data_IF_218695406161
#
_entry.id   IF_218695406161
#
_cell.length_a   1.000
_cell.length_b   1.000
_cell.length_c   1.000
_cell.angle_alpha   90.00
_cell.angle_beta   90.00
_cell.angle_gamma   90.00
#
_symmetry.space_group_name_H-M   'P 1'
#
loop_
_entity.id
_entity.type
_entity.pdbx_description
1 polymer ?
#
# COMPACT_ATOMS: atom_id res chain seq x y z
N UNK A 1 -13.39 -10.53 -10.18
CA UNK A 1 -14.75 -10.83 -10.59
C UNK A 1 -15.38 -9.70 -11.46
N UNK A 2 -15.80 -9.73 -12.34
CA UNK A 2 -16.67 -8.67 -13.29
C UNK A 2 -17.85 -8.93 -13.21
N UNK A 3 -18.95 -8.77 -13.02
CA UNK A 3 -20.62 -8.86 -13.21
C UNK A 3 -21.06 -7.72 -14.57
N UNK A 4 -21.44 -7.48 -15.41
CA UNK A 4 -22.22 -6.57 -16.03
C UNK A 4 -23.87 -6.39 -16.15
N UNK A 5 -24.58 -5.73 -15.63
CA UNK A 5 -26.13 -5.63 -15.67
C UNK A 5 -26.43 -4.67 -16.32
N UNK A 6 -27.80 -4.31 -16.71
CA UNK A 6 -28.55 -3.10 -16.85
C UNK A 6 -27.93 -2.70 -18.16
N UNK A 7 -26.92 -3.53 -19.13
CA UNK A 7 -26.41 -3.20 -20.55
C UNK A 7 -25.21 -2.21 -20.11
N UNK A 8 -25.53 -1.01 -18.63
CA UNK A 8 -24.60 0.11 -18.60
C UNK A 8 -23.49 0.12 -17.45
N UNK A 9 -23.74 -0.93 -16.57
CA UNK A 9 -23.43 -1.21 -15.60
C UNK A 9 -22.45 -2.29 -15.06
N UNK A 10 -21.33 -2.27 -14.66
CA UNK A 10 -20.30 -3.03 -14.11
C UNK A 10 -20.02 -3.00 -12.70
N UNK A 11 -20.45 -4.13 -11.91
CA UNK A 11 -19.51 -4.22 -10.71
C UNK A 11 -18.56 -5.13 -10.84
N UNK A 12 -17.42 -4.79 -10.28
CA UNK A 12 -16.18 -5.67 -10.28
C UNK A 12 -15.85 -5.46 -8.41
N UNK A 13 -15.32 -6.86 -7.92
CA UNK A 13 -14.59 -7.25 -6.58
C UNK A 13 -13.83 -7.89 -7.27
N UNK A 14 -12.32 -6.92 -6.66
CA UNK A 14 -11.11 -7.61 -6.34
C UNK A 14 -10.45 -7.86 -5.01
N UNK A 15 -10.06 -9.10 -4.76
CA UNK A 15 -9.24 -8.99 -3.22
C UNK A 15 -8.07 -9.72 -3.65
N UNK A 16 -6.96 -9.42 -2.76
CA UNK A 16 -5.67 -10.02 -3.21
C UNK A 16 -5.61 -10.06 -1.62
N UNK A 17 -4.71 -11.31 -1.58
CA UNK A 17 -3.91 -11.71 -0.20
C UNK A 17 -2.81 -12.13 -0.65
N UNK A 18 -1.98 -11.45 0.08
CA UNK A 18 -0.59 -11.57 0.06
C UNK A 18 0.38 -12.09 1.49
N UNK A 19 0.99 -13.34 1.44
CA UNK A 19 1.76 -14.15 2.87
C UNK A 19 2.76 -13.92 2.67
N UNK A 20 3.78 -14.00 3.37
CA UNK A 20 5.54 -13.64 3.09
C UNK A 20 5.42 -14.40 4.40
N UNK A 21 6.93 -15.19 4.55
CA UNK A 21 7.16 -15.32 5.50
C UNK A 21 9.16 -15.48 5.37
N UNK A 22 9.93 -14.70 5.98
CA UNK A 22 11.69 -14.89 6.20
C UNK A 22 11.98 -15.45 7.18
N UNK A 23 12.41 -16.18 6.90
CA UNK A 23 13.61 -16.90 8.13
C UNK A 23 14.84 -16.89 7.70
N UNK A 24 15.66 -16.02 9.11
CA UNK A 24 17.36 -15.83 8.59
C UNK A 24 17.40 -16.75 9.97
N UNK A 25 18.56 -17.42 9.39
CA UNK A 25 19.38 -18.36 10.83
C UNK A 25 20.68 -17.89 10.14
N UNK A 26 21.47 -17.74 11.16
CA UNK A 26 23.10 -17.26 11.38
C UNK A 26 23.48 -18.35 12.42
N UNK A 27 24.34 -19.31 12.33
CA UNK A 27 25.12 -20.69 13.22
C UNK A 27 26.73 -19.89 12.77
N UNK A 28 27.32 -19.70 14.14
CA UNK A 28 28.68 -19.44 13.99
C UNK A 28 29.05 -20.75 15.05
N UNK A 29 30.31 -21.32 14.47
CA UNK A 29 30.70 -22.52 15.28
C UNK A 29 31.73 -21.89 16.49
N UNK A 30 31.75 -22.22 17.88
CA UNK A 30 32.91 -22.26 18.76
C UNK A 30 34.04 -23.05 18.71
N UNK A 31 34.23 -23.32 17.68
CA UNK A 31 35.56 -24.14 17.33
C UNK A 31 36.84 -23.53 16.17
N UNK A 32 35.93 -22.78 15.45
CA UNK A 32 36.80 -21.82 14.19
C UNK A 32 36.03 -20.52 14.18
N UNK A 33 37.08 -19.87 13.72
CA UNK A 33 36.11 -18.15 12.62
C UNK A 33 36.23 -17.32 13.99
N UNK A 34 35.11 -16.70 13.86
CA UNK A 34 34.82 -15.03 14.27
C UNK A 34 34.67 -15.03 15.92
N UNK A 35 33.46 -17.22 15.63
CA UNK A 35 32.81 -16.93 16.95
C UNK A 35 33.44 -18.10 18.08
N UNK A 36 34.92 -18.37 17.98
CA UNK A 36 35.63 -19.22 18.60
C UNK A 36 35.71 -19.06 20.02
N UNK A 37 35.55 -20.19 20.78
CA UNK A 37 35.32 -19.97 21.92
C UNK A 37 34.20 -19.69 22.66
N UNK A 38 33.31 -19.15 21.80
CA UNK A 38 32.34 -18.77 22.21
C UNK A 38 30.53 -19.46 21.72
N UNK A 39 30.92 -19.26 20.10
CA UNK A 39 29.61 -19.92 19.06
C UNK A 39 29.05 -18.55 19.10
N UNK A 40 28.29 -18.79 18.14
CA UNK A 40 26.95 -17.90 17.96
C UNK A 40 25.80 -18.09 17.53
N UNK A 41 24.17 -18.11 17.55
CA UNK A 41 23.16 -18.44 16.99
C UNK A 41 22.15 -17.33 16.79
N UNK A 42 21.74 -16.59 15.31
CA UNK A 42 20.69 -16.19 15.39
C UNK A 42 19.85 -16.62 14.34
N UNK A 43 18.53 -16.36 15.25
CA UNK A 43 17.16 -16.35 14.48
C UNK A 43 16.18 -15.13 14.29
N UNK A 44 15.78 -15.14 13.25
CA UNK A 44 14.96 -13.81 12.93
C UNK A 44 13.84 -14.53 12.18
N UNK A 45 12.23 -14.24 12.33
CA UNK A 45 11.49 -14.91 11.74
C UNK A 45 10.39 -13.49 11.69
N UNK A 46 10.18 -13.32 10.55
CA UNK A 46 9.05 -12.59 9.74
C UNK A 46 8.08 -12.69 9.24
N UNK A 47 6.64 -12.63 9.60
CA UNK A 47 5.44 -13.44 8.95
C UNK A 47 4.90 -11.71 8.30
N UNK A 48 5.02 -11.75 7.30
CA UNK A 48 3.88 -10.33 6.58
C UNK A 48 2.75 -11.05 6.04
N UNK A 49 1.53 -10.44 6.26
CA UNK A 49 0.22 -10.90 6.09
C UNK A 49 -0.19 -9.33 5.52
N UNK A 50 -0.21 -8.97 3.72
CA UNK A 50 -1.59 -8.15 3.49
C UNK A 50 -3.03 -8.76 2.74
N UNK A 51 -3.76 -8.27 3.11
CA UNK A 51 -5.12 -7.85 2.54
C UNK A 51 -5.45 -6.95 1.67
N UNK A 52 -5.93 -7.16 0.09
CA UNK A 52 -6.63 -6.11 -0.11
C UNK A 52 -7.81 -6.40 -0.92
N UNK A 53 -8.71 -5.61 -0.19
CA UNK A 53 -10.53 -5.59 -1.13
C UNK A 53 -11.06 -4.18 -1.90
N UNK A 54 -11.15 -4.29 -3.08
CA UNK A 54 -11.52 -3.38 -3.78
C UNK A 54 -13.36 -3.92 -4.27
N UNK A 55 -14.16 -2.93 -3.83
CA UNK A 55 -15.62 -2.88 -4.61
C UNK A 55 -15.78 -1.84 -5.68
N UNK A 56 -15.81 -1.93 -6.73
CA UNK A 56 -16.29 -1.03 -8.04
C UNK A 56 -17.35 -1.18 -8.47
N UNK A 57 -18.20 -0.13 -8.22
CA UNK A 57 -19.42 0.08 -9.06
C UNK A 57 -18.96 1.15 -10.25
N UNK A 58 -19.16 0.82 -11.51
CA UNK A 58 -19.25 1.88 -12.97
C UNK A 58 -20.47 1.53 -13.48
N UNK A 59 -20.75 2.96 -13.85
CA UNK A 59 -21.80 2.89 -14.82
C UNK A 59 -21.39 3.84 -16.34
N UNK A 60 -21.59 3.09 -17.37
CA UNK A 60 -20.84 4.44 -18.61
C UNK A 60 -22.35 4.26 -19.76
N UNK A 61 -22.52 5.17 -20.10
CA UNK A 61 -23.71 5.65 -21.56
C UNK A 61 -23.03 6.66 -22.24
N UNK A 62 -23.84 6.32 -23.34
CA UNK A 62 -23.50 7.31 -24.81
C UNK A 62 -25.01 7.78 -25.07
N UNK A 63 -24.99 8.95 -24.89
CA UNK A 63 -26.32 9.98 -25.23
C UNK A 63 -26.12 10.32 -26.79
N UNK A 64 -25.79 9.82 -28.02
CA UNK A 64 -25.45 10.68 -29.60
C UNK A 64 -24.26 10.73 -29.38
N UNK A 65 -23.64 12.39 -28.97
CA UNK A 65 -22.48 12.65 -29.05
C UNK A 65 -22.25 12.80 -27.53
N UNK A 66 -22.38 12.46 -26.58
CA UNK A 66 -22.37 12.90 -25.74
C UNK A 66 -21.56 11.46 -24.54
N UNK A 67 -20.84 11.15 -23.91
CA UNK A 67 -20.17 9.85 -23.15
C UNK A 67 -20.14 10.16 -21.97
N UNK A 68 -20.96 9.08 -21.26
CA UNK A 68 -20.65 9.90 -19.40
C UNK A 68 -20.38 8.73 -18.97
N UNK A 69 -19.30 8.88 -18.23
CA UNK A 69 -18.83 6.93 -17.26
C UNK A 69 -18.96 7.98 -15.87
N UNK A 70 -19.17 7.35 -14.66
CA UNK A 70 -18.85 7.47 -13.54
C UNK A 70 -19.22 6.22 -12.55
N UNK A 71 -18.33 6.10 -11.68
CA UNK A 71 -18.02 5.09 -10.52
C UNK A 71 -17.84 5.78 -9.60
N UNK A 72 -18.27 4.83 -8.27
CA UNK A 72 -17.80 4.32 -7.21
C UNK A 72 -17.54 3.42 -6.92
N UNK A 73 -16.12 3.60 -5.53
CA UNK A 73 -15.58 2.49 -4.82
C UNK A 73 -15.26 2.79 -3.66
N UNK A 74 -15.13 1.58 -3.01
CA UNK A 74 -14.52 1.31 -1.75
C UNK A 74 -13.27 0.16 -1.89
N UNK A 75 -12.23 0.49 -1.05
CA UNK A 75 -10.73 -0.60 -1.06
C UNK A 75 -10.70 -0.48 0.64
N UNK A 76 -9.99 -1.78 1.00
CA UNK A 76 -9.52 -1.93 2.03
C UNK A 76 -8.25 -2.51 2.12
N UNK A 77 -7.16 -1.69 2.69
CA UNK A 77 -6.28 -2.42 2.45
C UNK A 77 -5.42 -2.83 4.05
N UNK A 78 -5.26 -3.41 4.50
CA UNK A 78 -4.75 -4.38 6.10
C UNK A 78 -3.69 -5.43 6.09
N UNK A 79 -2.54 -4.28 6.23
CA UNK A 79 -1.25 -5.18 6.56
C UNK A 79 -0.83 -5.67 8.32
N UNK A 80 -0.16 -6.67 7.91
CA UNK A 80 0.28 -7.53 9.56
C UNK A 80 1.26 -7.19 9.21
N UNK A 81 2.34 -7.23 10.29
CA UNK A 81 3.96 -7.96 10.36
C UNK A 81 4.19 -8.77 12.01
N UNK A 82 4.41 -9.85 11.78
CA UNK A 82 4.88 -10.30 13.23
C UNK A 82 6.51 -10.56 13.03
N UNK A 83 7.22 -9.75 14.06
CA UNK A 83 9.13 -10.01 13.95
C UNK A 83 9.08 -10.90 14.99
N UNK A 84 9.74 -11.85 15.47
CA UNK A 84 10.54 -11.95 16.52
C UNK A 84 12.05 -12.31 15.86
N UNK A 85 12.55 -12.04 16.88
CA UNK A 85 14.29 -12.31 16.89
C UNK A 85 15.03 -12.89 18.07
N UNK A 86 16.12 -13.76 18.09
CA UNK A 86 16.51 -13.78 19.16
C UNK A 86 18.37 -14.22 18.72
N UNK A 87 19.10 -14.08 19.53
CA UNK A 87 20.58 -13.89 19.44
C UNK A 87 20.90 -14.62 20.67
N UNK A 88 21.80 -15.54 20.58
CA UNK A 88 22.31 -16.45 21.61
C UNK A 88 24.02 -16.61 21.64
N UNK A 89 25.07 -17.14 22.52
CA UNK A 89 26.12 -17.29 22.80
C UNK A 89 26.13 -18.62 23.31
N UNK A 90 27.82 -19.07 23.96
CA UNK A 90 27.92 -19.95 24.50
C UNK A 90 27.51 -21.30 23.91
N UNK A 91 27.77 -21.73 22.86
CA UNK A 91 27.91 -23.52 22.63
C UNK A 91 28.26 -24.35 23.58
N UNK A 92 27.41 -25.14 23.88
CA UNK A 92 27.47 -26.21 25.31
C UNK A 92 28.01 -27.19 23.74
N UNK A 93 27.37 -27.78 22.89
CA UNK A 93 28.03 -29.02 22.18
C UNK A 93 28.51 -28.26 20.70
N UNK A 94 29.99 -28.37 20.50
CA UNK A 94 29.97 -27.76 18.85
C UNK A 94 29.15 -28.74 17.71
N UNK A 95 28.41 -27.86 16.29
CA UNK A 95 28.01 -28.29 15.41
C UNK A 95 26.82 -28.72 15.68
N UNK A 96 26.21 -28.13 16.91
CA UNK A 96 24.71 -28.23 16.96
C UNK A 96 23.79 -26.67 16.74
N UNK A 97 23.26 -26.40 15.48
CA UNK A 97 22.65 -25.17 15.33
C UNK A 97 21.11 -24.98 16.07
N UNK A 98 20.91 -25.40 17.28
CA UNK A 98 19.39 -25.22 18.19
C UNK A 98 19.70 -24.01 18.83
N UNK A 99 18.80 -23.54 18.91
CA UNK A 99 18.90 -22.05 20.23
C UNK A 99 19.19 -23.05 21.27
N UNK A 100 18.44 -24.29 22.13
CA UNK A 100 18.52 -24.73 23.11
C UNK A 100 20.05 -24.82 23.51
N UNK A 101 20.83 -25.47 22.64
CA UNK A 101 22.46 -25.69 22.96
C UNK A 101 23.07 -24.38 23.32
N UNK A 102 22.48 -22.92 23.14
CA UNK A 102 23.63 -21.57 23.69
C UNK A 102 22.85 -21.44 25.03
N UNK A 103 23.34 -20.89 25.97
CA UNK A 103 23.28 -20.85 27.33
C UNK A 103 22.74 -19.33 27.51
N UNK A 104 23.60 -18.57 26.67
CA UNK A 104 23.68 -17.13 26.73
C UNK A 104 22.61 -16.34 25.76
N UNK A 105 21.51 -15.40 26.20
CA UNK A 105 20.55 -14.96 25.29
C UNK A 105 21.19 -13.14 25.77
N UNK A 106 21.71 -12.84 23.93
CA UNK A 106 21.94 -11.50 23.62
C UNK A 106 21.05 -10.43 23.47
N UNK A 107 20.43 -11.40 22.79
CA UNK A 107 19.39 -10.46 21.66
C UNK A 107 17.86 -10.85 22.04
N UNK A 108 16.97 -10.19 22.26
CA UNK A 108 15.55 -11.16 22.12
C UNK A 108 14.44 -9.84 21.85
N UNK A 109 14.14 -9.88 20.38
CA UNK A 109 12.83 -9.23 20.42
C UNK A 109 11.79 -9.59 19.68
N UNK A 110 10.34 -9.26 20.09
CA UNK A 110 9.24 -9.49 19.51
C UNK A 110 8.80 -8.55 19.45
N UNK A 111 8.10 -7.98 18.38
CA UNK A 111 6.83 -7.14 17.82
C UNK A 111 5.63 -7.27 17.25
N UNK A 112 4.51 -6.89 16.71
CA UNK A 112 3.61 -6.68 15.80
C UNK A 112 3.39 -5.65 15.18
N UNK A 113 3.62 -5.30 14.08
CA UNK A 113 2.91 -4.00 13.31
C UNK A 113 1.64 -4.23 12.57
N UNK A 114 0.56 -3.45 12.42
CA UNK A 114 -0.53 -2.99 11.74
C UNK A 114 -0.91 -2.11 11.26
N UNK A 115 -0.90 -1.91 10.14
CA UNK A 115 -1.68 -0.73 9.34
C UNK A 115 -2.75 -1.34 8.85
N UNK A 116 -3.81 0.14 8.42
CA UNK A 116 -4.79 -0.28 7.54
C UNK A 116 -5.47 1.23 7.34
N UNK A 117 -5.55 0.94 6.05
CA UNK A 117 -6.74 1.70 5.32
C UNK A 117 -7.26 0.86 4.71
N UNK A 118 -8.60 2.41 4.46
CA UNK A 118 -10.12 2.08 3.86
C UNK A 118 -10.33 3.60 3.18
N UNK A 119 -10.91 3.18 2.19
CA UNK A 119 -11.09 4.56 0.80
C UNK A 119 -11.92 4.53 0.00
N UNK A 120 -12.81 5.48 0.61
CA UNK A 120 -14.31 5.82 -0.62
C UNK A 120 -13.86 6.82 -1.46
N UNK A 121 -13.99 6.40 -2.87
CA UNK A 121 -13.81 7.18 -4.03
C UNK A 121 -15.22 7.05 -4.95
N UNK A 122 -15.19 8.27 -6.00
CA UNK A 122 -16.08 8.54 -7.22
C UNK A 122 -15.25 9.02 -7.62
N UNK A 123 -15.43 9.03 -9.69
CA UNK A 123 -14.86 9.82 -9.97
C UNK A 123 -16.04 9.91 -11.52
N UNK A 124 -16.52 10.99 -12.40
CA UNK A 124 -17.04 11.06 -13.34
C UNK A 124 -16.31 11.83 -13.80
N UNK A 125 -16.79 11.10 -15.62
CA UNK A 125 -16.23 11.58 -16.69
C UNK A 125 -16.89 12.08 -17.68
N UNK A 126 -16.54 12.94 -18.37
CA UNK A 126 -17.63 13.58 -19.48
C UNK A 126 -16.69 13.84 -20.82
N UNK A 127 -17.34 13.00 -21.84
CA UNK A 127 -16.89 13.23 -23.36
C UNK A 127 -17.90 13.72 -24.20
N UNK A 128 -17.25 14.83 -24.78
CA UNK A 128 -18.43 15.74 -25.71
C UNK A 128 -17.68 15.14 -27.86
N UNK A 129 -18.33 14.65 -28.25
CA UNK A 129 -17.82 14.48 -29.66
C UNK A 129 -16.43 14.00 -29.64
N UNK A 130 -15.59 13.40 -28.75
CA UNK A 130 -14.49 13.68 -28.84
C UNK A 130 -13.52 14.31 -28.70
N UNK A 131 -14.01 15.61 -28.23
CA UNK A 131 -13.57 17.18 -28.56
C UNK A 131 -13.39 17.95 -27.40
N UNK A 132 -14.43 17.50 -26.59
CA UNK A 132 -14.21 18.50 -25.15
C UNK A 132 -14.43 17.31 -23.88
N UNK A 133 -13.39 17.33 -23.45
CA UNK A 133 -13.37 16.28 -22.25
C UNK A 133 -13.19 17.28 -20.44
N UNK A 134 -14.08 16.61 -20.10
CA UNK A 134 -13.82 16.67 -18.33
C UNK A 134 -14.27 16.09 -17.53
N UNK A 135 -13.36 15.92 -16.34
CA UNK A 135 -13.33 15.18 -15.04
C UNK A 135 -13.81 15.74 -13.88
N UNK A 136 -14.17 14.85 -13.18
CA UNK A 136 -14.19 15.16 -11.73
C UNK A 136 -13.77 14.27 -10.45
N UNK A 137 -13.05 13.65 -9.79
CA UNK A 137 -12.83 12.65 -8.64
C UNK A 137 -12.68 13.06 -7.20
N UNK A 138 -13.52 12.51 -6.52
CA UNK A 138 -13.46 13.07 -4.95
C UNK A 138 -13.04 11.68 -4.58
N UNK A 139 -11.86 11.61 -3.38
CA UNK A 139 -11.65 10.45 -2.22
C UNK A 139 -11.52 10.81 -0.92
N UNK A 140 -11.91 9.80 0.11
CA UNK A 140 -12.38 10.20 1.60
C UNK A 140 -11.38 8.98 2.11
N UNK A 141 -10.11 8.72 1.86
CA UNK A 141 -9.06 8.29 2.54
C UNK A 141 -9.11 8.50 4.44
N UNK A 142 -9.19 7.13 5.13
CA UNK A 142 -8.79 7.07 6.25
C UNK A 142 -7.70 5.93 6.52
N UNK A 143 -6.63 6.38 7.40
CA UNK A 143 -5.32 5.45 7.19
C UNK A 143 -5.50 5.67 9.28
N UNK A 144 -4.99 4.19 9.68
CA UNK A 144 -4.61 3.93 11.04
C UNK A 144 -3.28 4.56 11.41
N UNK A 145 -2.61 5.33 10.87
CA UNK A 145 -1.49 5.65 11.33
C UNK A 145 -1.72 7.33 11.97
N UNK A 146 -3.00 7.97 11.94
CA UNK A 146 -3.43 8.84 11.97
C UNK A 146 -4.21 9.06 13.32
N UNK A 147 -4.07 9.44 14.62
CA UNK A 147 -5.06 9.60 15.74
C UNK A 147 -6.08 9.11 14.73
N UNK A 148 -7.55 8.86 15.93
CA UNK A 148 -8.89 8.27 15.76
C UNK A 148 -9.75 9.73 15.27
N UNK A 149 -9.61 11.01 15.82
CA UNK A 149 -10.13 12.11 15.32
C UNK A 149 -9.56 13.32 14.28
N UNK A 150 -8.55 12.48 13.57
CA UNK A 150 -8.04 13.07 12.32
C UNK A 150 -7.85 11.84 11.57
N UNK A 151 -8.01 11.11 11.32
CA UNK A 151 -7.91 9.97 10.42
C UNK A 151 -8.58 10.17 9.43
N UNK A 152 -9.43 10.73 8.75
CA UNK A 152 -10.02 10.35 7.70
C UNK A 152 -9.51 12.05 7.04
N UNK A 153 -9.07 12.05 5.66
CA UNK A 153 -8.48 13.09 4.68
C UNK A 153 -9.86 13.27 3.78
N UNK A 154 -9.86 14.03 3.06
CA UNK A 154 -10.68 14.38 1.61
C UNK A 154 -9.72 14.71 0.60
N UNK A 155 -9.75 14.08 -0.55
CA UNK A 155 -9.01 14.62 -1.80
C UNK A 155 -9.71 14.86 -2.85
N UNK A 156 -9.27 15.38 -3.76
CA UNK A 156 -10.48 15.79 -5.18
C UNK A 156 -9.25 16.33 -6.62
N UNK A 157 -10.02 16.57 -6.98
CA UNK A 157 -9.35 16.92 -8.69
C UNK A 157 -10.09 16.95 -9.62
N UNK A 158 -10.40 17.90 -10.72
CA UNK A 158 -10.90 18.25 -11.64
C UNK A 158 -9.86 18.47 -12.58
N UNK A 159 -10.35 18.13 -14.03
CA UNK A 159 -9.34 18.70 -15.23
C UNK A 159 -10.37 18.15 -16.11
N UNK A 160 -10.17 19.36 -17.14
CA UNK A 160 -10.47 19.72 -18.49
C UNK A 160 -9.70 19.16 -20.00
N UNK A 161 -10.32 18.84 -20.46
CA UNK A 161 -9.04 18.70 -21.67
C UNK A 161 -10.10 18.82 -23.44
N UNK A 162 -8.94 19.35 -24.34
CA UNK A 162 -10.56 19.73 -25.40
C UNK A 162 -9.03 19.38 -26.71
N UNK A 163 -9.27 18.61 -27.84
CA UNK A 163 -8.67 17.91 -28.78
C UNK A 163 -8.97 18.80 -29.69
N UNK A 164 -8.16 19.69 -30.07
CA UNK A 164 -8.23 21.20 -31.09
C UNK A 164 -8.31 20.07 -32.25
N UNK A 165 -7.62 19.07 -32.37
CA UNK A 165 -7.45 18.51 -33.54
C UNK A 165 -9.01 18.07 -34.72
N UNK A 166 -9.65 18.39 -33.60
CA UNK A 166 -10.87 17.94 -33.97
C UNK A 166 -11.96 19.18 -34.50
N UNK A 167 -11.09 20.40 -34.23
CA UNK A 167 -12.24 21.51 -34.69
C UNK A 167 -11.96 21.70 -36.10
N UNK A 168 -13.00 22.27 -36.98
CA UNK A 168 -13.43 22.73 -38.24
C UNK A 168 -12.00 23.81 -38.73
N UNK A 169 -11.35 24.40 -37.60
CA UNK A 169 -10.10 25.07 -38.17
C UNK A 169 -9.25 24.65 -38.17
N UNK A 170 -8.87 23.38 -37.41
CA UNK A 170 -7.18 22.73 -37.64
C UNK A 170 -7.73 21.13 -38.53
N UNK A 171 -8.80 20.78 -38.87
CA UNK A 171 -9.12 19.83 -39.79
C UNK A 171 -8.32 19.40 -40.77
N UNK A 172 -8.02 20.56 -41.70
CA UNK A 172 -7.50 20.82 -43.27
C UNK A 172 -5.91 20.55 -42.63
N UNK A 173 -4.95 20.83 -41.66
CA UNK A 173 -4.00 21.00 -41.64
C UNK A 173 -3.12 19.49 -41.18
N UNK A 174 -2.58 19.53 -42.66
CA UNK A 174 -2.11 17.85 -43.19
C UNK A 174 -1.08 17.40 -42.12
N UNK A 175 -0.31 18.74 -41.73
CA UNK A 175 0.75 18.07 -40.86
C UNK A 175 0.70 17.81 -38.89
N UNK A 176 -0.66 17.95 -39.04
CA UNK A 176 -1.28 18.19 -37.59
C UNK A 176 -2.41 16.63 -36.90
N UNK A 177 -1.61 15.43 -37.24
CA UNK A 177 -2.76 14.11 -36.70
C UNK A 177 -3.16 14.44 -35.58
N UNK A 178 -2.94 15.05 -34.17
CA UNK A 178 -3.10 15.28 -33.07
C UNK A 178 -2.88 16.31 -32.15
N UNK A 179 -3.94 17.06 -31.61
CA UNK A 179 -3.64 18.35 -30.58
C UNK A 179 -4.12 18.12 -29.60
N UNK A 180 -4.00 18.06 -28.46
CA UNK A 180 -5.05 18.15 -27.38
C UNK A 180 -4.32 18.90 -26.17
N UNK A 181 -5.11 19.86 -25.53
CA UNK A 181 -4.44 20.82 -24.37
C UNK A 181 -5.50 20.08 -23.53
N UNK A 182 -4.45 19.68 -22.00
CA UNK A 182 -5.31 19.43 -21.19
C UNK A 182 -4.67 20.29 -19.86
N UNK A 183 -5.73 20.40 -18.80
CA UNK A 183 -5.75 21.62 -17.59
C UNK A 183 -6.52 20.15 -16.75
N UNK A 184 -5.14 20.05 -15.49
CA UNK A 184 -5.89 19.72 -14.12
C UNK A 184 -5.63 20.10 -12.79
N UNK A 185 -6.24 20.19 -11.75
CA UNK A 185 -5.76 20.79 -10.39
C UNK A 185 -6.74 19.85 -9.39
N UNK A 186 -5.73 19.48 -8.54
CA UNK A 186 -6.24 18.34 -7.20
C UNK A 186 -5.98 19.04 -6.46
N UNK A 187 -6.21 18.52 -4.78
CA UNK A 187 -5.49 18.21 -3.67
C UNK A 187 -5.48 17.14 -3.64
N UNK A 188 -4.35 16.16 -3.13
CA UNK A 188 -3.84 14.70 -2.65
C UNK A 188 -3.16 14.87 -1.42
N UNK A 189 -3.52 13.84 -1.06
CA UNK A 189 -2.45 13.25 0.49
C UNK A 189 -1.28 12.42 0.25
N UNK A 190 -0.69 12.12 1.03
CA UNK A 190 0.28 11.49 1.81
C UNK A 190 0.09 10.55 3.02
N UNK A 191 0.17 9.89 3.50
CA UNK A 191 0.64 9.13 5.09
C UNK A 191 1.58 8.68 5.08
N UNK A 192 2.96 8.33 4.10
CA UNK A 192 4.09 8.08 4.09
C UNK A 192 5.09 9.34 5.11
N UNK A 193 5.61 9.39 6.15
CA UNK A 193 6.48 9.66 6.66
C UNK A 193 8.02 9.11 7.04
N UNK A 194 7.75 8.07 6.31
CA UNK A 194 9.55 7.60 6.09
C UNK A 194 10.01 7.31 7.44
N UNK A 195 9.68 7.10 8.20
CA UNK A 195 10.34 6.36 9.56
C UNK A 195 10.10 5.04 10.11
N UNK A 196 11.10 4.28 10.47
CA UNK A 196 10.29 2.69 10.79
C UNK A 196 9.35 3.30 12.20
N UNK A 197 9.10 4.08 12.76
CA UNK A 197 8.29 4.33 14.05
C UNK A 197 6.90 5.00 13.10
N UNK A 198 6.58 4.84 11.99
CA UNK A 198 5.79 5.37 11.00
C UNK A 198 4.10 5.01 11.15
N UNK A 199 4.03 3.80 11.75
CA UNK A 199 2.60 3.31 11.58
C UNK A 199 1.94 3.76 13.58
N UNK A 200 2.97 4.91 13.89
CA UNK A 200 2.34 4.61 15.66
C UNK A 200 3.25 6.46 16.04
N UNK A 201 2.59 6.90 15.10
CA UNK A 201 3.69 8.42 15.45
C UNK A 201 2.66 9.29 16.37
N UNK A 202 1.36 9.06 16.52
CA UNK A 202 0.35 9.87 17.19
C UNK A 202 0.50 9.35 18.52
N UNK A 203 1.27 7.86 18.97
CA UNK A 203 1.27 7.55 20.19
C UNK A 203 2.62 7.58 20.83
N UNK A 204 2.72 7.99 22.25
CA UNK A 204 3.74 8.05 23.01
C UNK A 204 3.93 6.28 23.21
N UNK A 205 4.91 5.83 22.58
CA UNK A 205 5.57 4.72 22.75
C UNK A 205 6.61 4.43 23.91
N UNK A 206 6.76 3.42 24.56
CA UNK A 206 7.70 3.35 25.61
C UNK A 206 8.73 1.74 25.15
N UNK A 207 9.74 2.19 25.28
CA UNK A 207 10.96 1.30 25.05
C UNK A 207 10.76 0.30 26.28
N UNK A 208 10.75 -1.25 26.39
CA UNK A 208 11.25 -1.72 27.36
C UNK A 208 12.69 -2.50 27.43
N UNK A 209 13.74 -1.95 28.22
CA UNK A 209 14.78 -2.66 28.26
C UNK A 209 15.25 -3.55 29.13
N UNK A 210 15.80 -4.49 29.36
CA UNK A 210 16.48 -5.48 30.57
C UNK A 210 17.48 -4.85 31.04
N UNK A 211 17.09 -4.16 31.99
CA UNK A 211 18.34 -3.90 33.19
C UNK A 211 18.43 -5.06 33.59
N UNK A 212 19.30 -5.42 33.91
CA UNK A 212 20.33 -6.23 34.47
C UNK A 212 20.61 -5.65 35.72
N UNK A 213 20.26 -5.42 37.07
CA UNK A 213 20.41 -5.25 37.88
C UNK A 213 21.34 -6.62 38.65
#
# INVERSE_FOLDING_TARGET
>A
MDVSFLRDFTFSLKGNISLRNIEDSQYGNAEIGAYKDTGFISKIDQEYKEYTLQQLLAWKHQFGRHFVEWMVGHENYDYKLNFDAIQKKNESFPGIDELSNFTTTTYSEGYKDTYRTEGHFTRARYDYNETYFAEASFRRDGSSIFHTDHRWGNFWSVGIGWMLSNEAFLKNVSWLNRLKLRVSYGQVGNDNFGSSNGLYQWMSLYGLSLIHI
#
